data_IF_800145795655
#
_entry.id   IF_800145795655
#
_cell.length_a   1.000
_cell.length_b   1.000
_cell.length_c   1.000
_cell.angle_alpha   90.00
_cell.angle_beta   90.00
_cell.angle_gamma   90.00
#
_symmetry.space_group_name_H-M   'P 1'
#
loop_
_entity.id
_entity.type
_entity.pdbx_description
1 polymer ?
#
# COMPACT_ATOMS: atom_id res chain seq x y z
N UNK A 1 9.88 18.11 13.52
CA UNK A 1 9.05 17.16 12.66
C UNK A 1 9.06 15.31 13.01
N UNK A 2 7.98 14.54 13.54
CA UNK A 2 7.99 13.24 13.37
C UNK A 2 7.23 12.48 12.30
N UNK A 3 7.85 11.61 11.25
CA UNK A 3 7.04 10.98 10.23
C UNK A 3 6.98 9.51 11.32
N UNK A 4 5.48 9.43 11.50
CA UNK A 4 5.08 8.04 11.43
C UNK A 4 4.66 7.07 10.60
N UNK A 5 5.66 5.68 10.41
CA UNK A 5 5.47 5.08 9.39
C UNK A 5 5.09 3.30 9.34
N UNK A 6 4.59 2.42 8.63
CA UNK A 6 4.51 1.20 9.34
C UNK A 6 6.13 0.74 8.85
N UNK A 7 6.50 -0.08 9.64
CA UNK A 7 7.72 -0.55 9.56
C UNK A 7 8.61 -1.36 10.78
N UNK A 8 10.19 -1.32 11.27
CA UNK A 8 10.34 -1.52 12.45
C UNK A 8 11.99 -0.89 12.10
N UNK A 9 12.97 -1.05 11.36
CA UNK A 9 14.35 -0.36 11.29
C UNK A 9 14.71 -0.15 10.33
N UNK A 10 13.47 0.00 8.95
CA UNK A 10 13.28 0.18 7.57
C UNK A 10 11.31 0.51 7.25
N UNK A 11 11.41 1.39 6.62
CA UNK A 11 10.04 1.87 6.05
C UNK A 11 9.57 -0.08 5.42
N UNK A 12 8.16 -0.56 5.93
CA UNK A 12 7.43 -1.49 5.33
C UNK A 12 6.99 -1.53 3.97
N UNK A 13 7.07 -2.44 3.20
CA UNK A 13 6.32 -2.53 1.99
C UNK A 13 4.83 -2.89 1.80
N UNK A 14 4.28 -2.53 2.76
CA UNK A 14 2.75 -2.95 3.09
C UNK A 14 2.09 -1.43 2.92
N UNK A 15 2.79 -0.65 3.24
CA UNK A 15 2.15 1.01 3.15
C UNK A 15 3.01 1.79 2.05
N UNK A 16 2.57 1.62 0.87
CA UNK A 16 3.26 2.52 -0.14
C UNK A 16 2.69 3.99 0.04
N UNK A 17 1.92 4.69 0.95
CA UNK A 17 1.84 5.94 1.33
C UNK A 17 3.20 6.19 2.32
N UNK A 18 3.43 5.26 3.57
CA UNK A 18 4.37 5.78 4.33
C UNK A 18 5.61 6.32 3.61
N UNK A 19 6.23 4.95 2.54
CA UNK A 19 7.10 5.58 1.98
C UNK A 19 7.31 6.75 0.93
N UNK A 20 6.36 6.94 -0.22
CA UNK A 20 5.95 8.39 -0.51
C UNK A 20 6.07 9.45 0.13
N UNK A 21 5.74 9.52 1.38
CA UNK A 21 6.38 10.42 2.93
C UNK A 21 7.39 10.73 3.36
N UNK A 22 7.84 9.61 3.28
CA UNK A 22 9.60 9.52 3.67
C UNK A 22 10.09 10.13 2.84
N UNK A 23 10.00 9.72 1.47
CA UNK A 23 11.04 9.95 0.19
C UNK A 23 10.73 11.34 0.47
N UNK A 24 9.23 11.96 -0.17
CA UNK A 24 8.92 13.47 0.17
C UNK A 24 9.93 14.37 0.74
N UNK A 25 9.86 13.85 2.28
CA UNK A 25 10.50 14.12 3.67
C UNK A 25 12.01 14.60 2.89
N UNK A 26 12.77 13.39 2.78
CA UNK A 26 14.06 13.68 2.58
C UNK A 26 14.35 14.58 1.12
N UNK A 27 13.49 13.94 -0.30
CA UNK A 27 14.17 14.83 -1.01
C UNK A 27 13.82 16.53 -1.06
N UNK A 28 12.72 17.09 -0.09
CA UNK A 28 12.30 17.93 -0.14
C UNK A 28 12.30 19.18 1.12
N UNK A 29 12.90 18.54 2.49
CA UNK A 29 13.22 18.76 3.50
C UNK A 29 14.68 18.83 4.21
N UNK A 30 15.21 17.67 4.04
CA UNK A 30 16.86 17.61 3.76
C UNK A 30 17.55 18.32 3.63
N UNK A 31 17.54 18.87 1.88
CA UNK A 31 18.45 20.40 1.64
C UNK A 31 18.22 21.41 2.19
N UNK A 32 17.01 21.57 2.59
CA UNK A 32 16.26 22.74 3.37
C UNK A 32 17.05 22.78 4.78
N UNK A 33 17.68 21.79 5.30
CA UNK A 33 18.43 21.57 6.35
C UNK A 33 17.22 21.39 7.65
N UNK A 34 16.05 21.67 7.61
CA UNK A 34 14.82 21.18 8.20
C UNK A 34 14.76 19.91 8.58
N UNK A 35 14.80 20.29 10.47
CA UNK A 35 14.96 18.88 10.97
C UNK A 35 13.95 18.18 11.05
N UNK A 36 13.92 16.78 10.66
CA UNK A 36 12.73 15.94 10.71
C UNK A 36 13.37 14.32 11.15
N UNK A 37 12.39 13.26 11.44
CA UNK A 37 12.85 11.86 11.87
C UNK A 37 11.74 11.19 11.28
N UNK A 38 12.05 10.04 10.87
CA UNK A 38 10.96 8.71 10.72
C UNK A 38 11.22 7.83 11.73
N UNK A 39 9.61 7.63 11.52
CA UNK A 39 10.07 6.91 13.21
C UNK A 39 9.16 5.02 12.63
N UNK A 40 9.58 4.56 12.33
CA UNK A 40 9.11 3.35 11.79
C UNK A 40 8.15 2.67 13.17
N UNK A 41 7.25 3.08 13.64
CA UNK A 41 5.87 2.79 15.18
C UNK A 41 5.40 1.70 14.35
N UNK A 42 4.76 1.29 13.62
CA UNK A 42 3.90 0.19 13.27
C UNK A 42 2.20 0.85 14.04
N UNK A 43 2.29 1.70 14.75
CA UNK A 43 1.11 1.87 15.88
C UNK A 43 0.11 2.92 15.25
N UNK A 44 -1.22 1.88 14.95
CA UNK A 44 -2.47 2.75 14.08
C UNK A 44 -3.01 3.73 15.29
N UNK A 45 -2.51 3.24 16.35
CA UNK A 45 -3.58 4.26 17.69
C UNK A 45 -2.82 6.10 17.93
N UNK A 46 -1.99 6.19 17.12
CA UNK A 46 -0.94 7.71 17.04
C UNK A 46 -1.65 7.71 16.32
N UNK A 47 -2.61 7.24 15.05
CA UNK A 47 -3.90 8.32 13.99
C UNK A 47 -4.86 8.46 14.94
N UNK A 48 -5.47 9.90 14.63
CA UNK A 48 -7.33 9.51 14.44
C UNK A 48 -7.36 8.47 13.53
N UNK A 49 -7.77 8.32 11.99
CA UNK A 49 -7.73 7.91 11.59
C UNK A 49 -7.86 6.47 11.71
N UNK A 50 -6.58 5.78 12.42
CA UNK A 50 -6.09 4.49 12.63
C UNK A 50 -5.33 4.09 11.17
N UNK A 51 -4.80 5.51 10.35
CA UNK A 51 -4.64 4.45 9.27
C UNK A 51 -2.55 5.89 9.34
N UNK A 52 -1.41 4.66 9.05
CA UNK A 52 -0.42 5.47 9.07
C UNK A 52 -0.36 5.79 7.49
N UNK A 53 0.29 6.39 6.71
CA UNK A 53 1.59 7.51 7.39
C UNK A 53 0.77 8.44 8.28
N UNK A 54 1.72 8.70 9.25
CA UNK A 54 0.84 10.28 10.07
C UNK A 54 2.33 11.19 9.98
N UNK A 55 2.41 12.41 9.88
CA UNK A 55 3.33 13.41 10.24
C UNK A 55 2.96 14.09 11.74
N UNK A 56 3.88 14.09 12.73
CA UNK A 56 3.20 15.23 13.81
C UNK A 56 4.12 16.29 13.72
N UNK A 57 3.48 17.85 14.29
CA UNK A 57 4.30 18.60 14.09
C UNK A 57 3.94 18.99 15.28
N UNK A 58 5.38 19.39 16.14
CA UNK A 58 4.68 20.18 17.18
C UNK A 58 5.69 21.71 17.45
N UNK A 59 4.59 22.95 17.31
CA UNK A 59 5.09 24.10 17.49
C UNK A 59 4.53 24.87 18.18
N UNK A 60 5.45 25.45 19.23
CA UNK A 60 5.05 26.01 20.30
C UNK A 60 3.88 25.54 21.46
N UNK A 61 4.15 24.30 21.44
CA UNK A 61 3.33 23.92 22.89
C UNK A 61 1.90 22.86 22.01
N UNK A 62 1.71 23.12 20.78
CA UNK A 62 0.72 22.27 20.22
C UNK A 62 0.90 21.44 18.94
N UNK A 63 -0.05 20.28 19.63
CA UNK A 63 0.64 18.86 18.32
C UNK A 63 -0.60 19.14 17.32
N UNK A 64 0.37 19.56 15.95
CA UNK A 64 -0.97 19.40 14.85
C UNK A 64 -0.39 18.08 14.29
N UNK A 65 -1.53 17.33 13.70
CA UNK A 65 -1.45 15.85 12.77
C UNK A 65 -1.70 15.81 11.66
N UNK A 66 -0.82 14.89 10.72
CA UNK A 66 -0.94 15.47 9.58
C UNK A 66 -1.19 14.07 8.90
N UNK A 67 -2.30 13.80 8.47
CA UNK A 67 -2.67 11.62 8.33
C UNK A 67 -2.95 12.01 6.52
N UNK A 68 -2.25 10.60 6.09
CA UNK A 68 -1.91 10.15 4.86
C UNK A 68 -1.08 11.07 4.06
N UNK A 69 -0.62 10.52 2.63
CA UNK A 69 -0.05 11.16 2.16
C UNK A 69 -0.37 12.41 1.73
N UNK A 70 -1.43 12.58 1.12
CA UNK A 70 -1.87 13.96 0.80
C UNK A 70 -2.38 14.83 1.52
N UNK A 71 -2.44 14.52 2.69
CA UNK A 71 -2.23 15.59 3.83
C UNK A 71 -1.18 16.13 4.10
N UNK A 72 -0.26 15.01 3.92
CA UNK A 72 1.31 15.51 4.30
C UNK A 72 1.95 16.39 3.18
N UNK A 73 1.61 16.20 1.91
CA UNK A 73 2.58 16.72 1.11
C UNK A 73 1.78 17.91 0.35
N UNK A 74 0.33 17.79 1.14
CA UNK A 74 -0.04 19.45 1.06
C UNK A 74 0.81 20.44 1.90
N UNK A 75 0.72 19.76 3.22
CA UNK A 75 1.22 20.64 4.52
C UNK A 75 2.84 21.16 4.26
N UNK A 76 3.43 20.09 3.65
CA UNK A 76 4.95 20.32 3.15
C UNK A 76 4.99 20.88 2.13
N UNK A 77 4.07 21.13 1.40
CA UNK A 77 4.20 21.98 -0.19
C UNK A 77 3.68 23.18 0.28
N UNK A 78 2.75 23.81 1.18
CA UNK A 78 2.26 25.41 1.83
C UNK A 78 3.44 25.75 2.63
N UNK A 79 3.98 24.67 3.36
CA UNK A 79 4.97 25.34 4.84
C UNK A 79 6.32 25.49 4.46
N UNK A 80 6.72 25.09 3.42
CA UNK A 80 8.33 25.02 2.87
C UNK A 80 8.35 25.22 1.06
N UNK A 81 8.01 26.35 0.53
CA UNK A 81 8.07 26.21 -0.84
C UNK A 81 9.07 26.46 -1.39
N UNK A 82 10.32 25.90 -0.88
CA UNK A 82 11.34 25.81 -1.92
C UNK A 82 11.58 25.29 -2.96
N UNK A 83 12.24 25.53 -3.72
CA UNK A 83 13.18 24.79 -5.13
C UNK A 83 14.05 23.84 -4.97
N UNK A 84 13.61 22.53 -5.01
CA UNK A 84 14.49 21.40 -4.16
C UNK A 84 13.86 20.25 -5.56
N UNK A 85 14.44 19.31 -5.87
CA UNK A 85 14.05 17.92 -6.41
C UNK A 85 12.53 17.17 -6.47
N UNK A 86 11.68 18.28 -5.58
CA UNK A 86 10.58 17.51 -5.75
C UNK A 86 9.86 18.87 -6.15
N UNK A 87 9.06 19.60 -6.61
CA UNK A 87 7.79 20.52 -6.93
C UNK A 87 6.92 20.57 -5.71
N UNK A 88 6.88 21.67 -5.27
CA UNK A 88 5.65 21.82 -4.38
C UNK A 88 4.37 22.60 -5.31
N UNK A 89 3.51 21.90 -4.34
CA UNK A 89 2.23 22.21 -5.26
C UNK A 89 1.76 23.39 -5.73
N UNK A 90 2.45 24.27 -5.06
CA UNK A 90 2.24 26.26 -5.37
C UNK A 90 3.22 26.35 -6.15
N UNK A 91 4.25 25.18 -6.65
CA UNK A 91 4.54 25.89 -8.37
C UNK A 91 4.42 25.35 -9.00
N UNK A 92 2.86 24.46 -9.08
CA UNK A 92 2.48 24.32 -10.38
C UNK A 92 1.54 25.25 -11.29
N UNK A 93 1.66 25.23 -12.62
CA UNK A 93 0.41 26.02 -13.03
C UNK A 93 -0.86 25.12 -12.76
N UNK A 94 -1.93 26.16 -12.62
CA UNK A 94 -3.15 25.37 -12.67
C UNK A 94 -3.54 24.46 -13.34
N UNK A 95 -2.87 23.64 -14.51
CA UNK A 95 -3.17 23.14 -14.94
C UNK A 95 -2.42 21.33 -14.42
N UNK A 96 -1.59 22.00 -14.35
CA UNK A 96 -0.10 20.75 -13.73
C UNK A 96 -1.05 20.29 -12.62
N UNK A 97 -1.45 21.87 -11.67
CA UNK A 97 -1.93 21.34 -10.02
C UNK A 97 -3.18 20.37 -10.20
N UNK A 98 -3.80 20.39 -11.53
CA UNK A 98 -5.23 19.71 -11.52
C UNK A 98 -4.80 18.39 -11.62
N UNK A 99 -4.37 18.65 -12.88
CA UNK A 99 -3.89 17.35 -13.22
C UNK A 99 -3.22 15.93 -12.12
N UNK A 100 -2.04 16.74 -11.16
CA UNK A 100 -1.67 16.25 -10.16
C UNK A 100 -2.63 15.62 -9.14
N UNK A 101 -3.69 16.48 -8.88
CA UNK A 101 -4.52 15.84 -8.09
C UNK A 101 -5.03 15.21 -8.61
N UNK A 102 -6.03 15.07 -9.37
CA UNK A 102 -6.85 14.44 -9.86
C UNK A 102 -5.78 12.61 -10.14
N UNK A 103 -4.80 12.38 -10.67
CA UNK A 103 -3.67 11.74 -11.03
C UNK A 103 -3.61 11.00 -9.61
N UNK A 104 -2.89 11.99 -8.57
CA UNK A 104 -3.33 11.62 -7.13
C UNK A 104 -4.45 10.59 -6.54
N UNK A 105 -5.58 10.94 -6.77
CA UNK A 105 -6.60 10.26 -6.56
C UNK A 105 -7.06 9.01 -7.29
N UNK A 106 -6.53 9.55 -8.89
CA UNK A 106 -6.64 8.16 -9.41
C UNK A 106 -5.48 6.75 -9.24
N UNK A 107 -4.56 7.17 -8.35
CA UNK A 107 -3.66 6.27 -8.04
C UNK A 107 -4.43 5.75 -6.68
N UNK A 108 -4.36 6.56 -5.94
CA UNK A 108 -5.74 6.13 -4.90
C UNK A 108 -6.62 5.07 -4.71
N UNK A 109 -7.38 5.10 -5.74
CA UNK A 109 -8.56 4.54 -6.16
C UNK A 109 -8.36 3.37 -7.31
N UNK A 110 -6.91 3.12 -7.67
CA UNK A 110 -6.66 2.56 -8.85
C UNK A 110 -5.63 1.50 -7.88
N UNK A 111 -4.55 1.83 -8.08
CA UNK A 111 -2.82 0.88 -7.59
C UNK A 111 -3.39 0.38 -6.07
N UNK A 112 -3.77 1.29 -5.20
CA UNK A 112 -4.29 1.02 -4.05
C UNK A 112 -5.06 -0.80 -4.14
N UNK A 113 -6.08 -0.41 -4.72
CA UNK A 113 -7.11 -1.97 -4.60
C UNK A 113 -5.76 -2.75 -5.44
N UNK A 114 -4.95 -2.55 -6.49
CA UNK A 114 -4.31 -3.48 -6.88
C UNK A 114 -3.08 -4.07 -5.41
N UNK A 115 -2.53 -3.20 -4.90
CA UNK A 115 -1.68 -3.20 -3.89
C UNK A 115 -2.30 -3.77 -2.62
N UNK A 116 -3.45 -4.17 -2.62
CA UNK A 116 -4.08 -4.78 -1.59
C UNK A 116 -4.59 -6.33 -2.13
N UNK A 117 -4.76 -6.34 -3.24
CA UNK A 117 -5.05 -7.30 -3.99
C UNK A 117 -4.10 -8.39 -3.84
N UNK A 118 -1.78 -7.92 -4.20
CA UNK A 118 -0.97 -8.71 -4.33
C UNK A 118 -0.72 -8.70 -2.61
N UNK A 119 -0.61 -7.90 -2.18
CA UNK A 119 -0.67 -8.28 -0.66
C UNK A 119 -0.86 -9.00 0.41
N UNK A 120 -2.40 -8.58 -0.17
CA UNK A 120 -3.13 -9.66 1.46
C UNK A 120 -4.44 -11.15 0.83
N UNK A 121 -4.46 -10.58 -0.73
CA UNK A 121 -5.50 -11.80 -1.22
C UNK A 121 -5.00 -12.32 -1.87
N UNK A 122 -4.07 -12.26 -2.42
CA UNK A 122 -2.87 -13.64 -2.85
C UNK A 122 -2.48 -14.19 -1.94
N UNK A 123 -2.63 -15.57 -2.13
CA UNK A 123 -2.63 -16.34 -1.02
C UNK A 123 -1.29 -16.70 -0.47
N UNK A 124 -0.35 -16.57 -1.67
CA UNK A 124 1.02 -17.06 -1.68
C UNK A 124 1.97 -15.76 -1.47
N UNK A 125 1.12 -14.88 -1.43
CA UNK A 125 1.91 -13.54 -0.97
C UNK A 125 1.61 -13.34 1.02
N UNK A 126 0.57 -13.54 1.19
CA UNK A 126 -0.22 -13.32 2.39
C UNK A 126 0.28 -14.26 3.32
N UNK A 127 0.66 -15.52 2.97
CA UNK A 127 0.67 -16.80 4.21
C UNK A 127 2.67 -16.23 3.86
N UNK A 128 3.22 -16.70 2.67
CA UNK A 128 4.84 -16.26 3.09
C UNK A 128 5.39 -15.73 3.22
N UNK A 129 4.66 -14.39 3.75
CA UNK A 129 5.60 -13.05 3.40
C UNK A 129 4.36 -12.15 4.05
N UNK A 130 3.52 -11.39 3.73
CA UNK A 130 2.81 -10.37 4.40
C UNK A 130 1.95 -10.52 5.57
N UNK A 131 1.68 -12.30 6.24
CA UNK A 131 1.06 -12.17 7.54
C UNK A 131 2.72 -12.51 8.37
N UNK A 132 3.35 -12.77 8.01
CA UNK A 132 5.19 -12.57 9.09
C UNK A 132 5.71 -11.69 8.75
N UNK A 133 5.42 -10.87 8.42
CA UNK A 133 5.66 -9.33 8.23
C UNK A 133 5.25 -8.60 10.39
N UNK A 134 4.08 -8.64 10.01
CA UNK A 134 3.20 -8.63 11.32
C UNK A 134 3.72 -8.76 13.18
N UNK A 135 4.30 -10.21 12.62
CA UNK A 135 5.26 -10.96 13.70
C UNK A 135 6.34 -9.74 13.82
N UNK A 136 7.14 -9.12 12.68
CA UNK A 136 7.87 -8.74 13.56
C UNK A 136 7.77 -6.98 13.80
N UNK A 137 6.50 -6.66 13.69
CA UNK A 137 5.94 -4.70 14.23
C UNK A 137 5.19 -4.92 14.73
N UNK A 138 4.39 -5.71 14.79
CA UNK A 138 3.64 -5.70 16.16
C UNK A 138 3.74 -6.93 17.35
N UNK A 139 3.84 -6.70 18.76
CA UNK A 139 4.34 -7.43 20.06
C UNK A 139 2.68 -8.85 20.08
N UNK A 140 2.95 -9.49 20.87
CA UNK A 140 2.09 -10.31 21.19
C UNK A 140 1.13 -9.58 22.38
N UNK A 141 -0.39 -10.14 22.05
CA UNK A 141 -1.22 -10.73 21.14
C UNK A 141 -0.97 -9.95 19.97
N UNK A 142 -0.99 -8.98 19.82
CA UNK A 142 -1.27 -8.41 18.96
C UNK A 142 -1.65 -8.77 17.14
N UNK A 143 -0.36 -9.37 17.63
CA UNK A 143 0.28 -9.94 16.32
C UNK A 143 -0.80 -10.98 15.25
N UNK A 144 -1.72 -11.78 15.71
CA UNK A 144 -2.02 -12.31 15.39
C UNK A 144 -3.77 -11.87 14.78
N UNK A 145 -4.14 -10.90 15.70
CA UNK A 145 -5.49 -9.89 15.23
C UNK A 145 -5.13 -9.11 13.82
N UNK A 146 -3.88 -8.34 14.20
CA UNK A 146 -4.56 -7.27 13.05
C UNK A 146 -4.13 -7.78 11.95
N UNK A 147 -2.94 -9.26 11.60
CA UNK A 147 -2.98 -8.82 9.92
C UNK A 147 -4.18 -9.90 9.54
N UNK A 148 -5.46 -10.68 10.37
CA UNK A 148 -6.62 -10.90 9.78
C UNK A 148 -7.34 -9.89 9.18
N UNK A 149 -7.58 -9.00 10.44
CA UNK A 149 -8.58 -7.66 9.81
C UNK A 149 -8.26 -6.98 8.69
N UNK A 150 -6.47 -6.62 8.55
CA UNK A 150 -5.94 -5.96 7.20
C UNK A 150 -6.46 -7.04 6.02
N UNK A 151 -6.42 -8.29 6.19
CA UNK A 151 -6.92 -9.34 5.46
C UNK A 151 -8.44 -9.23 4.77
N UNK A 152 -9.47 -9.16 5.98
CA UNK A 152 -10.64 -8.96 5.57
C UNK A 152 -11.31 -7.57 4.92
N UNK A 153 -10.19 -6.81 5.43
CA UNK A 153 -10.29 -5.14 5.26
C UNK A 153 -9.92 -5.09 3.45
N UNK A 154 -8.66 -6.00 2.91
CA UNK A 154 -8.55 -6.25 1.65
C UNK A 154 -9.50 -6.67 0.88
N UNK A 155 -9.86 -8.00 1.37
CA UNK A 155 -10.90 -8.74 0.36
C UNK A 155 -12.53 -7.97 0.49
N UNK A 156 -12.35 -6.95 0.97
CA UNK A 156 -13.65 -6.15 0.78
C UNK A 156 -13.23 -4.94 0.25
N UNK A 157 -12.32 -4.39 0.01
CA UNK A 157 -11.75 -3.24 -0.84
C UNK A 157 -11.53 -3.69 -1.83
N UNK A 158 -10.93 -4.81 -2.89
CA UNK A 158 -11.06 -5.73 -3.96
C UNK A 158 -12.25 -6.08 -4.60
N UNK A 159 -13.03 -6.51 -3.73
CA UNK A 159 -14.12 -6.83 -4.23
C UNK A 159 -14.89 -6.18 -5.14
N UNK A 160 -14.66 -4.30 -4.74
CA UNK A 160 -15.09 -3.44 -5.31
C UNK A 160 -14.89 -3.19 -6.74
N UNK A 161 -13.35 -3.49 -6.93
CA UNK A 161 -12.56 -4.01 -8.62
C UNK A 161 -13.12 -5.32 -8.80
N UNK A 162 -13.91 -6.21 -8.49
CA UNK A 162 -14.42 -7.37 -9.08
C UNK A 162 -13.07 -8.50 -9.06
N UNK A 163 -12.16 -8.15 -7.97
CA UNK A 163 -11.41 -8.61 -7.73
C UNK A 163 -11.30 -9.77 -6.23
N UNK A 164 -11.46 -11.09 -6.37
CA UNK A 164 -11.23 -11.55 -5.33
C UNK A 164 -12.34 -12.36 -5.37
N UNK A 165 -12.80 -13.00 -4.11
CA UNK A 165 -14.28 -14.45 -4.75
C UNK A 165 -15.08 -13.69 -4.72
N UNK A 166 -15.91 -13.81 -5.85
CA UNK A 166 -17.37 -13.20 -6.56
C UNK A 166 -18.20 -14.59 -5.86
N UNK A 167 -18.63 -14.36 -4.60
CA UNK A 167 -19.94 -14.94 -4.42
C UNK A 167 -20.92 -13.89 -5.05
N UNK A 168 -21.08 -14.21 -6.36
CA UNK A 168 -22.15 -13.87 -7.01
C UNK A 168 -23.34 -13.84 -6.10
N UNK A 169 -23.58 -12.72 -4.96
CA UNK A 169 -24.64 -12.38 -3.97
C UNK A 169 -24.97 -10.98 -4.33
N UNK A 170 -25.84 -11.00 -5.50
CA UNK A 170 -26.88 -9.41 -5.33
C UNK A 170 -27.59 -8.83 -4.02
N UNK A 171 -27.64 -9.99 -2.95
CA UNK A 171 -28.64 -10.01 -2.15
C UNK A 171 -28.07 -10.66 -0.64
N UNK A 172 -26.78 -10.92 -0.43
CA UNK A 172 -26.43 -11.32 1.18
C UNK A 172 -26.36 -9.57 1.92
N UNK A 173 -27.43 -9.35 2.11
CA UNK A 173 -27.76 -8.89 3.52
C UNK A 173 -27.83 -9.33 5.21
N UNK A 174 -27.27 -10.76 5.13
CA UNK A 174 -27.04 -11.87 6.18
C UNK A 174 -25.62 -11.40 7.01
N UNK A 175 -25.56 -10.80 8.23
CA UNK A 175 -24.92 -10.71 9.02
C UNK A 175 -24.53 -11.94 9.40
N UNK A 176 -23.66 -12.88 8.96
CA UNK A 176 -22.80 -13.66 9.93
C UNK A 176 -21.00 -13.40 9.61
N UNK A 177 -20.92 -13.28 10.44
CA UNK A 177 -18.96 -13.03 10.41
C UNK A 177 -18.54 -14.46 10.47
N UNK A 178 -17.81 -14.64 9.15
CA UNK A 178 -17.08 -15.60 9.18
C UNK A 178 -15.73 -15.76 9.70
N UNK A 179 -15.50 -16.40 10.38
CA UNK A 179 -14.39 -16.62 11.01
C UNK A 179 -13.35 -16.85 9.94
N UNK A 180 -12.01 -16.33 10.20
CA UNK A 180 -11.06 -16.27 9.06
C UNK A 180 -10.81 -18.11 9.30
N UNK A 181 -11.19 -19.07 8.13
CA UNK A 181 -10.96 -19.98 7.53
C UNK A 181 -9.40 -19.92 7.14
N UNK A 182 -8.66 -20.23 8.11
CA UNK A 182 -7.11 -20.47 8.02
C UNK A 182 -7.01 -22.13 7.72
N UNK A 183 -7.82 -22.86 8.38
CA UNK A 183 -8.09 -24.41 8.24
C UNK A 183 -9.30 -24.70 7.89
N UNK A 184 -9.18 -25.48 6.76
CA UNK A 184 -9.93 -26.47 5.85
C UNK A 184 -11.09 -25.90 4.91
N UNK A 185 -10.66 -24.86 3.60
CA UNK A 185 -11.68 -24.62 2.60
C UNK A 185 -13.28 -25.63 2.83
N UNK A 186 -14.20 -25.21 3.55
CA UNK A 186 -15.36 -25.47 3.75
C UNK A 186 -15.56 -23.96 2.79
N UNK A 187 -15.84 -24.43 1.43
CA UNK A 187 -16.25 -22.88 0.79
C UNK A 187 -18.25 -24.04 0.68
N UNK A 188 -18.91 -22.81 1.26
CA UNK A 188 -20.54 -23.10 1.04
C UNK A 188 -20.88 -22.70 -0.60
N UNK A 189 -21.03 -24.18 -1.01
CA UNK A 189 -21.54 -24.05 -2.13
C UNK A 189 -22.60 -24.90 -1.96
N UNK A 190 -23.73 -24.27 -2.45
CA UNK A 190 -24.95 -25.39 -1.82
C UNK A 190 -25.52 -25.35 -2.59
N UNK A 191 -24.42 -26.36 -3.35
CA UNK A 191 -24.68 -27.63 -4.90
C UNK A 191 -24.36 -28.15 -5.10
N UNK A 192 -23.47 -28.96 -3.68
CA UNK A 192 -22.66 -29.85 -3.38
C UNK A 192 -22.91 -30.41 -2.33
N UNK A 193 -24.07 -30.48 -1.37
CA UNK A 193 -24.37 -30.75 0.11
C UNK A 193 -23.51 -32.11 0.52
N UNK A 194 -22.77 -31.95 1.51
CA UNK A 194 -22.01 -33.37 2.31
C UNK A 194 -21.82 -34.72 1.43
N UNK A 195 -20.86 -34.78 0.41
CA UNK A 195 -20.14 -35.65 0.18
C UNK A 195 -19.36 -36.12 1.18
N UNK A 196 -19.77 -36.72 2.30
CA UNK A 196 -19.21 -37.25 3.18
C UNK A 196 -18.26 -38.44 2.66
N UNK A 197 -16.99 -38.32 2.70
CA UNK A 197 -16.02 -39.06 2.30
C UNK A 197 -16.08 -40.72 2.38
N UNK A 198 -16.58 -41.69 1.51
CA UNK A 198 -17.17 -42.79 1.71
C UNK A 198 -15.80 -43.65 1.95
N UNK A 199 -14.33 -43.19 1.50
CA UNK A 199 -13.10 -43.91 2.01
C UNK A 199 -11.93 -43.10 1.99
N UNK A 200 -11.15 -43.28 2.30
CA UNK A 200 -9.89 -43.02 2.36
C UNK A 200 -9.29 -41.93 0.97
N UNK A 201 -9.46 -42.87 0.20
CA UNK A 201 -8.94 -42.39 -1.08
C UNK A 201 -9.73 -41.81 -1.92
N UNK A 202 -11.49 -41.56 -1.66
CA UNK A 202 -12.08 -40.97 -2.10
C UNK A 202 -12.30 -39.28 -1.48
N UNK A 203 -11.91 -39.30 -0.23
CA UNK A 203 -11.11 -38.31 0.83
C UNK A 203 -10.31 -37.69 -0.16
N UNK A 204 -9.06 -38.07 -0.15
CA UNK A 204 -7.39 -37.72 -0.82
C UNK A 204 -8.26 -37.13 -2.85
N UNK A 205 -9.45 -38.01 -3.17
CA UNK A 205 -9.71 -37.15 -4.58
C UNK A 205 -10.52 -35.84 -4.46
N UNK A 206 -11.50 -35.81 -3.49
CA UNK A 206 -12.28 -34.69 -2.76
C UNK A 206 -11.04 -33.29 -2.80
N UNK A 207 -10.14 -33.60 -1.56
CA UNK A 207 -9.32 -32.91 -1.41
C UNK A 207 -8.34 -32.50 -2.46
N UNK A 208 -8.02 -33.29 -3.49
CA UNK A 208 -7.21 -32.82 -5.16
C UNK A 208 -7.95 -31.67 -5.62
N UNK A 209 -9.30 -32.19 -5.89
CA UNK A 209 -10.10 -31.51 -6.65
C UNK A 209 -10.23 -30.15 -5.76
N UNK A 210 -10.61 -29.59 -4.78
CA UNK A 210 -10.97 -28.74 -3.87
C UNK A 210 -9.74 -28.17 -3.95
N UNK A 211 -8.09 -28.55 -3.81
CA UNK A 211 -7.08 -27.56 -4.43
C UNK A 211 -6.90 -27.11 -5.85
N UNK A 212 -7.36 -27.86 -6.59
CA UNK A 212 -7.18 -27.55 -7.83
C UNK A 212 -8.77 -26.25 -8.44
N UNK A 213 -9.59 -26.60 -7.55
CA UNK A 213 -11.11 -25.27 -7.28
C UNK A 213 -10.22 -24.31 -7.43
N UNK A 214 -9.65 -24.29 -6.35
CA UNK A 214 -8.87 -23.02 -5.75
C UNK A 214 -8.14 -22.15 -6.39
N UNK A 215 -6.89 -23.35 -7.14
CA UNK A 215 -5.74 -22.81 -7.78
C UNK A 215 -6.00 -22.16 -9.39
N UNK A 216 -7.51 -22.98 -9.95
CA UNK A 216 -8.10 -22.08 -11.02
C UNK A 216 -8.98 -21.14 -10.68
N UNK A 217 -9.40 -20.48 -9.47
CA UNK A 217 -9.90 -19.43 -9.01
C UNK A 217 -8.53 -18.38 -8.77
N UNK A 218 -7.90 -18.83 -7.82
CA UNK A 218 -6.68 -17.93 -8.08
C UNK A 218 -6.18 -16.96 -9.37
N UNK A 219 -5.87 -17.98 -10.24
CA UNK A 219 -5.23 -18.02 -11.93
C UNK A 219 -6.22 -17.18 -12.40
N UNK A 220 -7.60 -17.17 -12.28
CA UNK A 220 -9.12 -16.20 -12.99
C UNK A 220 -8.42 -14.61 -12.21
N UNK A 221 -8.44 -14.85 -11.03
CA UNK A 221 -8.20 -13.15 -10.29
C UNK A 221 -7.45 -12.67 -9.92
N UNK A 222 -5.97 -13.58 -10.52
CA UNK A 222 -4.83 -13.04 -11.09
C UNK A 222 -4.52 -12.36 -12.75
N UNK A 223 -5.21 -13.45 -13.25
CA UNK A 223 -5.32 -12.75 -14.97
C UNK A 223 -6.16 -11.46 -14.84
N UNK A 224 -7.78 -11.24 -13.90
CA UNK A 224 -7.92 -10.14 -13.95
C UNK A 224 -6.99 -8.54 -13.39
N UNK A 225 -6.65 -9.24 -12.21
CA UNK A 225 -5.51 -8.33 -11.33
C UNK A 225 -4.71 -7.63 -12.54
N UNK A 226 -3.96 -8.70 -13.91
CA UNK A 226 -3.10 -8.14 -14.46
C UNK A 226 -3.74 -7.35 -15.75
N UNK A 227 -5.18 -7.59 -16.28
CA UNK A 227 -5.89 -6.65 -16.78
C UNK A 227 -5.94 -5.48 -16.45
N UNK A 228 -6.23 -5.49 -15.25
CA UNK A 228 -6.79 -4.43 -14.53
C UNK A 228 -5.70 -3.23 -14.17
N UNK A 229 -4.26 -3.88 -14.02
CA UNK A 229 -2.92 -3.13 -14.01
C UNK A 229 -2.51 -2.75 -15.22
N UNK A 230 -2.68 -3.67 -16.20
CA UNK A 230 -2.43 -3.28 -17.92
C UNK A 230 -3.41 -1.51 -18.03
N UNK A 231 -4.88 -1.56 -17.88
CA UNK A 231 -5.46 -0.64 -17.77
C UNK A 231 -4.86 0.27 -17.35
N UNK A 232 -4.71 0.58 -15.97
CA UNK A 232 -3.93 1.32 -15.22
C UNK A 232 -2.65 1.53 -15.80
N UNK A 233 -1.57 1.15 -15.96
CA UNK A 233 -0.31 1.46 -16.62
C UNK A 233 -0.46 2.34 -17.84
N UNK A 234 -1.27 1.79 -18.32
CA UNK A 234 -1.58 1.92 -20.29
C UNK A 234 -1.99 3.64 -19.95
N UNK A 235 -3.05 3.52 -18.93
CA UNK A 235 -3.51 5.21 -18.34
C UNK A 235 -2.38 6.24 -18.09
N UNK A 236 -1.36 5.92 -17.74
CA UNK A 236 -0.48 6.74 -16.87
C UNK A 236 0.78 6.49 -18.17
N UNK A 237 1.24 5.68 -19.13
CA UNK A 237 1.61 5.95 -19.89
C UNK A 237 0.85 6.99 -20.91
N UNK A 238 -0.56 6.95 -21.29
CA UNK A 238 -1.05 7.70 -21.92
C UNK A 238 -0.88 9.14 -21.54
N UNK A 239 -1.20 9.38 -20.34
CA UNK A 239 -1.21 10.38 -19.64
C UNK A 239 0.12 11.14 -19.77
N UNK A 240 0.97 10.62 -19.72
CA UNK A 240 2.64 10.80 -20.22
C UNK A 240 2.70 11.64 -21.17
N UNK A 241 2.38 10.80 -22.54
CA UNK A 241 2.35 11.41 -23.83
C UNK A 241 1.22 12.68 -24.24
N UNK A 242 0.46 12.45 -23.32
CA UNK A 242 -0.56 13.47 -23.69
C UNK A 242 0.11 15.07 -22.92
N UNK A 243 0.44 14.85 -21.78
CA UNK A 243 1.40 16.09 -20.80
C UNK A 243 2.48 16.44 -22.00
N UNK A 244 3.19 15.18 -22.91
CA UNK A 244 4.60 15.60 -23.35
C UNK A 244 4.80 15.29 -24.74
N UNK A 245 3.63 15.99 -25.44
CA UNK A 245 3.91 14.91 -27.06
C UNK A 245 5.07 15.33 -27.63
N UNK A 246 6.21 16.28 -27.53
CA UNK A 246 7.04 16.62 -28.09
C UNK A 246 8.48 15.69 -27.18
N UNK A 247 8.31 14.98 -26.57
CA UNK A 247 9.26 14.29 -25.40
C UNK A 247 10.36 13.21 -26.22
N UNK A 248 11.42 13.04 -26.34
CA UNK A 248 12.26 12.38 -27.36
C UNK A 248 12.35 10.80 -26.68
N UNK A 249 11.73 10.70 -25.22
CA UNK A 249 11.97 9.64 -24.26
C UNK A 249 10.18 8.66 -24.21
N UNK A 250 10.42 7.69 -24.14
CA UNK A 250 9.14 6.85 -24.22
C UNK A 250 8.40 6.97 -23.01
N UNK A 251 9.01 7.30 -21.34
CA UNK A 251 8.62 7.53 -20.50
C UNK A 251 9.84 8.71 -19.16
N UNK A 252 9.29 9.60 -18.51
CA UNK A 252 9.96 10.52 -17.86
C UNK A 252 9.12 10.89 -16.99
N UNK A 253 9.45 11.83 -16.12
CA UNK A 253 8.62 12.54 -15.19
C UNK A 253 7.19 13.28 -16.19
N UNK A 254 6.06 13.49 -15.22
CA UNK A 254 5.13 13.82 -16.11
C UNK A 254 5.15 15.05 -16.13
N UNK A 255 5.70 16.09 -15.21
CA UNK A 255 5.46 18.19 -15.55
C UNK A 255 6.71 18.28 -15.75
N UNK A 256 7.64 17.98 -14.98
CA UNK A 256 8.74 18.82 -15.68
C UNK A 256 10.14 17.93 -15.32
N UNK A 257 10.94 18.31 -16.61
CA UNK A 257 12.33 16.99 -16.63
C UNK A 257 13.18 17.18 -15.41
N UNK A 258 13.61 16.22 -14.44
CA UNK A 258 14.13 15.94 -13.60
C UNK A 258 13.59 16.05 -11.57
N UNK A 259 12.48 16.97 -12.29
CA UNK A 259 11.68 16.67 -10.76
C UNK A 259 10.73 16.38 -10.77
N UNK A 260 10.03 15.84 -9.19
CA UNK A 260 9.18 15.07 -9.07
C UNK A 260 8.28 15.84 -8.48
N UNK A 261 7.18 15.04 -8.63
CA UNK A 261 5.58 15.66 -7.92
C UNK A 261 4.96 14.83 -6.90
N UNK A 262 3.92 15.14 -6.11
CA UNK A 262 3.66 13.90 -5.49
C UNK A 262 2.55 12.87 -5.78
N UNK A 263 2.13 13.49 -6.77
CA UNK A 263 1.48 12.21 -7.42
C UNK A 263 2.73 11.31 -8.11
N UNK A 264 3.72 11.17 -8.68
CA UNK A 264 5.04 10.93 -9.25
C UNK A 264 5.51 10.17 -8.11
N UNK A 265 5.91 10.93 -7.06
CA UNK A 265 6.17 9.82 -5.40
C UNK A 265 5.01 8.65 -5.36
N UNK A 266 4.22 9.13 -4.96
CA UNK A 266 3.11 8.11 -4.90
C UNK A 266 3.07 6.96 -5.84
N UNK A 267 2.89 6.96 -6.84
CA UNK A 267 3.12 6.43 -8.36
C UNK A 267 4.31 5.20 -7.90
N UNK A 268 5.22 5.81 -7.75
CA UNK A 268 6.38 4.94 -7.52
C UNK A 268 6.75 4.28 -6.19
N UNK A 269 6.34 4.70 -4.89
CA UNK A 269 5.85 3.92 -3.99
C UNK A 269 5.22 2.81 -3.82
N UNK A 270 3.63 2.99 -5.05
CA UNK A 270 2.94 1.80 -5.30
C UNK A 270 3.86 0.64 -6.30
N UNK A 271 4.36 1.44 -7.20
CA UNK A 271 4.86 0.57 -7.80
C UNK A 271 6.60 -0.50 -7.07
N UNK A 272 6.99 0.24 -6.12
CA UNK A 272 7.94 -0.16 -5.63
C UNK A 272 7.93 -1.90 -4.36
N UNK A 273 6.51 -1.51 -3.64
CA UNK A 273 5.75 -2.15 -3.45
C UNK A 273 4.70 -3.39 -3.74
N UNK A 274 4.73 -3.29 -5.49
CA UNK A 274 3.85 -3.98 -6.24
C UNK A 274 5.07 -5.18 -6.88
N UNK A 275 5.94 -4.22 -6.94
CA UNK A 275 7.77 -5.08 -7.69
C UNK A 275 8.55 -5.55 -6.58
N UNK A 276 8.45 -5.57 -5.53
CA UNK A 276 9.42 -6.15 -4.76
C UNK A 276 9.95 -7.07 -4.66
N UNK A 277 10.87 -7.73 -4.60
CA UNK A 277 11.93 -8.78 -4.76
C UNK A 277 11.63 -9.98 -3.89
N UNK A 278 11.06 -9.06 -2.58
CA UNK A 278 10.97 -9.62 -1.09
C UNK A 278 9.39 -10.51 -1.41
N UNK A 279 8.61 -10.43 -2.45
CA UNK A 279 7.21 -11.00 -2.27
C UNK A 279 7.91 -12.54 -3.11
N UNK A 280 6.92 -13.61 -2.63
CA UNK A 280 7.21 -14.99 -3.23
C UNK A 280 6.37 -14.99 -4.40
N UNK A 281 5.31 -14.10 -5.03
CA UNK A 281 4.63 -14.33 -6.24
C UNK A 281 4.87 -12.88 -6.69
N UNK A 282 5.67 -13.09 -7.98
CA UNK A 282 6.28 -11.88 -8.67
C UNK A 282 5.35 -11.92 -9.89
N UNK A 283 4.15 -12.25 -10.52
CA UNK A 283 3.63 -11.98 -11.47
C UNK A 283 3.33 -10.74 -11.73
N UNK A 284 3.17 -9.73 -10.88
CA UNK A 284 3.43 -8.21 -11.15
C UNK A 284 4.42 -7.72 -11.70
N UNK A 285 5.63 -7.86 -11.41
CA UNK A 285 6.42 -7.67 -11.52
C UNK A 285 7.29 -7.87 -13.18
N UNK A 286 6.95 -9.46 -13.19
CA UNK A 286 6.93 -9.85 -14.79
C UNK A 286 6.06 -9.36 -15.96
N UNK A 287 4.97 -9.13 -15.19
CA UNK A 287 3.93 -8.62 -16.22
C UNK A 287 4.76 -7.36 -16.53
N UNK A 288 5.14 -6.59 -15.71
CA UNK A 288 5.03 -5.03 -16.34
C UNK A 288 6.47 -4.71 -16.59
N UNK A 289 7.80 -5.60 -16.81
CA UNK A 289 9.02 -5.96 -17.41
C UNK A 289 8.93 -6.52 -18.91
N UNK A 290 7.48 -7.11 -18.80
CA UNK A 290 7.50 -7.83 -19.88
C UNK A 290 6.06 -7.01 -20.98
N UNK A 291 5.47 -6.05 -20.89
CA UNK A 291 4.49 -5.33 -20.94
C UNK A 291 4.68 -3.81 -21.35
N UNK A 292 5.36 -3.41 -20.34
CA UNK A 292 6.08 -1.78 -20.39
C UNK A 292 7.43 -1.60 -19.86
N UNK A 293 7.95 -2.19 -20.54
CA UNK A 293 9.75 -2.42 -20.80
C UNK A 293 10.24 -0.76 -20.41
N UNK A 294 10.30 0.14 -20.82
CA UNK A 294 10.27 1.70 -20.70
C UNK A 294 10.25 2.03 -19.06
N UNK A 295 8.18 2.11 -18.89
CA UNK A 295 8.18 2.11 -17.86
C UNK A 295 8.62 1.82 -16.58
N UNK A 296 9.14 0.65 -16.87
CA UNK A 296 9.58 -0.62 -15.79
C UNK A 296 11.26 0.47 -15.30
N UNK A 297 11.71 0.08 -16.63
CA UNK A 297 13.47 1.04 -16.73
C UNK A 297 13.23 2.18 -15.53
N UNK A 298 12.35 2.61 -15.79
CA UNK A 298 12.64 4.59 -15.59
C UNK A 298 12.06 3.94 -14.33
N UNK A 299 10.64 3.46 -13.60
CA UNK A 299 10.04 3.40 -12.67
C UNK A 299 11.76 2.48 -11.33
N UNK A 300 12.13 1.21 -12.09
CA UNK A 300 13.50 0.89 -11.00
C UNK A 300 14.47 1.88 -11.30
N UNK A 301 14.69 2.80 -11.66
CA UNK A 301 15.71 3.74 -11.47
C UNK A 301 15.69 4.56 -10.78
N UNK A 302 14.69 5.27 -11.08
CA UNK A 302 14.32 6.00 -9.91
C UNK A 302 13.72 5.78 -8.67
N UNK A 303 12.99 4.21 -8.11
CA UNK A 303 12.80 4.34 -7.04
C UNK A 303 14.15 3.47 -6.02
N UNK A 304 15.12 3.29 -7.04
CA UNK A 304 16.44 2.92 -6.78
C UNK A 304 17.12 4.31 -6.30
N UNK A 305 17.60 5.23 -7.18
CA UNK A 305 17.70 6.80 -6.72
C UNK A 305 16.81 7.38 -5.77
N UNK A 306 15.63 7.12 -5.32
CA UNK A 306 14.46 7.68 -3.76
C UNK A 306 15.17 6.64 -2.97
N UNK A 307 15.36 5.24 -3.18
CA UNK A 307 15.72 4.54 -1.43
C UNK A 307 17.40 4.99 -1.23
N UNK A 308 18.29 5.69 -2.12
CA UNK A 308 19.02 6.30 -1.47
C UNK A 308 19.02 7.60 -0.95
N UNK A 309 18.08 7.83 -0.88
CA UNK A 309 17.76 9.25 -0.68
C UNK A 309 17.29 8.78 1.06
N UNK A 310 17.11 7.41 1.54
CA UNK A 310 16.87 7.35 2.60
C UNK A 310 17.59 7.30 3.71
N UNK A 311 18.45 7.85 4.27
CA UNK A 311 19.49 7.76 4.82
C UNK A 311 19.35 7.61 6.36
N UNK A 312 19.83 7.18 7.25
CA UNK A 312 19.44 6.39 8.65
C UNK A 312 19.50 7.42 9.43
N UNK A 313 20.31 8.32 9.27
CA UNK A 313 20.63 9.42 10.09
C UNK A 313 18.95 10.05 10.42
N UNK A 314 17.96 9.84 9.77
CA UNK A 314 16.70 10.63 9.76
C UNK A 314 16.24 9.35 10.17
N UNK A 315 16.28 8.44 10.84
CA UNK A 315 15.48 7.22 11.32
C UNK A 315 16.03 7.07 12.71
N UNK A 316 14.77 6.76 13.48
CA UNK A 316 14.63 7.26 14.98
C UNK A 316 13.52 5.88 15.36
N UNK A 317 14.30 4.95 16.20
CA UNK A 317 13.00 3.95 17.02
C UNK A 317 11.75 4.48 17.25
N UNK A 318 11.17 3.48 17.86
CA UNK A 318 9.50 3.88 18.14
C UNK A 318 10.13 3.76 19.97
N UNK A 319 9.58 4.26 20.82
CA UNK A 319 9.65 4.80 22.02
C UNK A 319 8.18 4.97 23.24
N UNK A 320 8.47 4.35 23.92
CA UNK A 320 7.23 4.57 25.22
C UNK A 320 5.99 4.07 24.44
N UNK A 321 4.95 4.85 24.36
CA UNK A 321 3.63 4.90 23.99
C UNK A 321 3.69 5.04 22.26
N UNK A 322 4.65 5.41 21.24
CA UNK A 322 4.73 4.72 20.04
C UNK A 322 4.70 3.53 20.27
N UNK A 323 5.49 3.00 20.52
CA UNK A 323 5.42 1.30 20.26
C UNK A 323 3.84 0.83 20.60
N UNK A 324 3.59 -0.26 19.58
CA UNK A 324 2.02 -0.92 19.55
C UNK A 324 2.01 -1.42 21.06
N UNK A 325 1.00 -1.68 21.49
CA UNK A 325 0.96 -2.30 23.08
C UNK A 325 -0.25 -2.65 23.21
N UNK A 326 -0.69 -3.51 24.12
CA UNK A 326 -2.34 -3.54 24.58
C UNK A 326 -2.78 -2.38 25.57
N UNK A 327 -2.20 -1.90 26.23
CA UNK A 327 -2.55 -0.22 26.90
C UNK A 327 -2.50 0.93 25.75
N UNK A 328 -2.22 0.75 24.87
CA UNK A 328 -2.43 1.65 23.50
C UNK A 328 -3.59 1.37 23.63
N UNK A 329 -3.77 0.12 22.70
CA UNK A 329 -5.33 -0.21 22.19
C UNK A 329 -6.60 0.01 23.68
N UNK A 330 -6.18 -0.42 24.76
CA UNK A 330 -6.94 -0.09 25.70
C UNK A 330 -7.46 1.75 26.32
N UNK A 331 -6.13 2.48 26.19
CA UNK A 331 -6.53 3.91 26.33
C UNK A 331 -6.50 4.31 24.97
N UNK A 332 -6.58 4.07 24.06
CA UNK A 332 -7.58 4.11 22.57
C UNK A 332 -8.95 4.07 22.59
N UNK A 333 -9.20 3.14 23.22
CA UNK A 333 -10.75 2.93 23.09
C UNK A 333 -11.82 3.70 24.25
N UNK A 334 -10.46 4.11 25.41
CA UNK A 334 -10.99 4.83 26.38
C UNK A 334 -11.50 6.30 26.02
N UNK A 335 -10.90 6.75 24.59
CA UNK A 335 -10.43 7.84 24.30
C UNK A 335 -9.80 8.89 25.00
N UNK A 336 -8.74 8.13 26.05
CA UNK A 336 -7.20 8.68 26.84
C UNK A 336 -6.23 9.37 25.99
N UNK A 337 -5.82 8.72 24.98
CA UNK A 337 -5.06 9.55 23.93
C UNK A 337 -5.13 10.93 23.45
N UNK A 338 -4.45 11.86 23.93
CA UNK A 338 -3.93 12.98 23.31
C UNK A 338 -2.64 12.90 23.09
N UNK A 339 -1.95 13.05 22.04
CA UNK A 339 -1.10 13.08 21.34
C UNK A 339 -0.86 14.20 20.53
#
# INVERSE_FOLDING_TARGET
MELHVWGKSSISIIDPESRAAAWLLCLHLAPQDVAFKIVPSSNTNIAVTNKLPVLIVRRSGVSQKYEGFSCISSFVSENYPSDTKFIPDGKLSSLELLANIAFTTYLSRTFHYINQYNLYVNSKNYELYTRKLFLKYLPFPMMYNQPLKFHEQACEQVQIVGLGVNQTLLFSFASEKEVADTELVHCDSDEDEDEVAISALHEKVILTKEKNKALLRETKNTLRCLRLLDGYVSHVVGLFKELNEEAPVEFAHLFRPKKISSSELLLYSYFYSLTSIALPDRFVARYLETKFPAFWRFANTITEALNLTLKKEHFRDAQGAEVPSLWNEVNYMLGLYKY
#
